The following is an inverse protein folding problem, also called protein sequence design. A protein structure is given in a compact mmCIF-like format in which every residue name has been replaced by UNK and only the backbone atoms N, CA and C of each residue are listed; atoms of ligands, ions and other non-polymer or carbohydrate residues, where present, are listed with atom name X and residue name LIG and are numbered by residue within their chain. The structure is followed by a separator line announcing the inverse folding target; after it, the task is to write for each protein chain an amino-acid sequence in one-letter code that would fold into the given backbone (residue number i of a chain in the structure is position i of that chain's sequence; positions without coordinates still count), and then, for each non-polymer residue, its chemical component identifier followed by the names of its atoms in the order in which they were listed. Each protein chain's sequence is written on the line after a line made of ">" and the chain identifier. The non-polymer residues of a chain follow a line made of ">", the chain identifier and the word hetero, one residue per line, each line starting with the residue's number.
data_IF_106156767270
#
_entry.id   IF_106156767270
#
_cell.length_a   1.000
_cell.length_b   1.000
_cell.length_c   1.000
_cell.angle_alpha   90.00
_cell.angle_beta   90.00
_cell.angle_gamma   90.00
#
_symmetry.space_group_name_H-M   'P 1'
#
loop_
_entity.id
_entity.type
_entity.pdbx_description
1 polymer ?
#
# COMPACT_ATOMS: atom_id res chain seq x y z
N UNK A 1 17.29 -7.56 20.77
CA UNK A 1 16.53 -6.75 21.11
C UNK A 1 15.34 -6.51 21.28
N UNK A 2 14.58 -5.50 22.77
CA UNK A 2 13.42 -5.86 22.95
C UNK A 2 12.97 -4.39 21.73
N UNK A 3 12.61 -5.08 21.05
CA UNK A 3 11.37 -3.84 20.20
C UNK A 3 10.80 -2.90 20.50
N UNK A 4 9.95 -3.25 21.34
CA UNK A 4 8.82 -2.45 22.06
C UNK A 4 9.53 -1.30 23.16
N UNK A 5 10.50 -1.69 23.84
CA UNK A 5 11.18 -1.20 24.55
C UNK A 5 12.42 0.23 23.83
N UNK A 6 13.01 -0.62 22.65
CA UNK A 6 13.61 0.22 22.14
C UNK A 6 12.74 1.58 21.53
N UNK A 7 11.56 1.16 20.74
CA UNK A 7 10.41 2.24 20.02
C UNK A 7 9.85 3.48 21.22
N UNK A 8 9.89 2.65 22.45
CA UNK A 8 9.55 3.34 23.66
C UNK A 8 10.57 4.51 23.81
N UNK A 9 12.14 3.93 23.62
CA UNK A 9 13.24 5.07 24.18
C UNK A 9 12.76 6.45 23.44
N UNK A 10 12.99 5.90 21.36
CA UNK A 10 12.69 6.50 20.49
C UNK A 10 11.60 7.56 20.56
N UNK A 11 10.67 7.12 20.76
CA UNK A 11 9.57 7.91 20.81
C UNK A 11 9.36 8.95 22.19
N UNK A 12 10.49 9.01 22.96
CA UNK A 12 10.98 10.06 24.24
C UNK A 12 12.13 10.56 23.16
N UNK A 13 12.89 9.87 22.26
CA UNK A 13 13.91 11.20 22.23
C UNK A 13 13.61 12.67 21.38
N UNK A 14 14.11 14.07 21.97
CA UNK A 14 14.02 15.28 21.09
C UNK A 14 13.83 15.16 19.72
N UNK A 15 14.91 14.46 19.01
CA UNK A 15 15.09 14.18 17.71
C UNK A 15 14.46 13.20 16.78
N UNK A 16 13.01 12.44 17.73
CA UNK A 16 12.07 11.98 17.19
C UNK A 16 10.37 13.04 17.19
N UNK A 17 10.09 12.98 16.07
CA UNK A 17 8.96 13.75 15.37
C UNK A 17 8.05 13.13 14.87
N UNK A 18 6.72 13.04 15.68
CA UNK A 18 5.52 12.06 15.19
C UNK A 18 4.32 12.90 15.10
N UNK A 19 4.43 14.30 15.03
CA UNK A 19 3.42 14.65 15.24
C UNK A 19 3.83 16.48 13.92
N UNK A 20 3.09 17.01 13.45
CA UNK A 20 3.34 18.09 12.92
C UNK A 20 4.00 19.25 13.33
N UNK A 21 4.77 20.00 12.46
CA UNK A 21 5.55 20.74 12.76
C UNK A 21 4.38 22.40 13.57
N UNK A 22 3.19 22.66 12.99
CA UNK A 22 2.64 23.40 13.15
C UNK A 22 2.19 24.48 12.28
N UNK A 23 2.77 24.19 10.69
CA UNK A 23 2.53 25.00 9.64
C UNK A 23 1.28 24.19 8.65
N UNK A 24 0.04 23.64 9.46
CA UNK A 24 -0.98 22.76 9.11
C UNK A 24 -1.69 23.34 8.00
N UNK A 25 -2.26 24.63 8.39
CA UNK A 25 -3.32 25.42 6.96
C UNK A 25 -2.09 26.30 6.27
N UNK A 26 -1.30 26.64 6.39
CA UNK A 26 -0.68 27.02 4.99
C UNK A 26 0.02 25.81 4.16
N UNK A 27 0.44 24.80 4.84
CA UNK A 27 0.44 23.18 4.50
C UNK A 27 -0.57 22.62 3.31
N UNK A 28 -1.82 22.93 4.09
CA UNK A 28 -3.37 22.40 3.70
C UNK A 28 -3.95 22.92 2.10
N UNK A 29 -3.15 24.57 2.08
CA UNK A 29 -3.73 25.21 0.96
C UNK A 29 -3.10 25.14 -0.14
N UNK A 30 -1.29 24.87 0.54
CA UNK A 30 -0.70 24.29 -0.83
C UNK A 30 -0.78 22.76 -1.40
N UNK A 31 -1.20 22.30 -0.47
CA UNK A 31 -1.49 20.91 -1.09
C UNK A 31 -3.08 20.70 -1.60
N UNK A 32 -4.18 21.54 -1.44
CA UNK A 32 -4.85 22.12 -1.58
C UNK A 32 -4.94 22.17 -3.53
N UNK A 33 -4.27 23.10 -3.65
CA UNK A 33 -3.51 24.17 -4.85
C UNK A 33 -2.77 23.21 -5.84
N UNK A 34 -2.10 22.13 -5.17
CA UNK A 34 -1.31 21.32 -6.28
C UNK A 34 -1.70 20.10 -6.59
N UNK A 35 -2.98 19.30 -5.88
CA UNK A 35 -3.01 17.69 -5.41
C UNK A 35 -4.77 17.74 -6.12
N UNK A 36 -5.76 18.69 -5.73
CA UNK A 36 -7.39 19.15 -6.00
C UNK A 36 -7.65 19.15 -7.78
N UNK A 37 -9.12 18.92 -7.48
CA UNK A 37 -9.42 19.04 -8.70
C UNK A 37 -11.12 19.63 -9.01
N UNK A 38 -11.24 20.46 -9.95
CA UNK A 38 -12.47 20.87 -10.17
C UNK A 38 -13.41 19.75 -10.73
N UNK A 39 -13.12 19.06 -12.15
CA UNK A 39 -13.76 18.25 -12.67
C UNK A 39 -13.46 17.17 -11.36
N UNK A 40 -13.10 17.00 -10.98
CA UNK A 40 -13.59 15.53 -9.65
C UNK A 40 -14.63 16.17 -9.15
N UNK A 41 -14.43 17.11 -8.40
CA UNK A 41 -15.92 18.00 -7.59
C UNK A 41 -16.77 17.69 -8.14
N UNK A 42 -16.70 18.58 -9.56
CA UNK A 42 -17.70 18.16 -10.38
C UNK A 42 -18.60 16.91 -10.91
N UNK A 43 -17.74 15.83 -10.81
CA UNK A 43 -18.30 14.61 -10.80
C UNK A 43 -18.80 13.98 -9.78
N UNK A 44 -18.05 14.26 -8.77
CA UNK A 44 -18.75 13.97 -7.33
C UNK A 44 -20.02 14.75 -7.30
N UNK A 45 -20.40 15.55 -7.67
CA UNK A 45 -21.50 16.55 -7.15
C UNK A 45 -22.46 15.77 -8.07
N UNK A 46 -22.31 15.28 -9.64
CA UNK A 46 -22.99 14.79 -10.73
C UNK A 46 -23.31 13.11 -10.33
N UNK A 47 -23.33 12.88 -8.94
CA UNK A 47 -23.64 11.11 -8.51
C UNK A 47 -22.48 10.67 -9.02
N UNK A 48 -21.11 10.82 -8.84
CA UNK A 48 -19.88 10.13 -9.33
C UNK A 48 -20.09 9.53 -11.39
N UNK A 49 -20.80 10.98 -11.58
CA UNK A 49 -20.92 10.63 -13.49
C UNK A 49 -20.73 11.69 -14.41
N UNK A 50 -20.44 11.36 -15.53
CA UNK A 50 -20.04 12.95 -16.27
C UNK A 50 -20.10 12.07 -17.58
N UNK A 51 -20.94 12.58 -18.54
CA UNK A 51 -20.97 12.66 -19.74
C UNK A 51 -20.32 13.37 -20.90
N UNK A 52 -19.72 13.60 -22.19
CA UNK A 52 -19.28 14.71 -22.76
C UNK A 52 -18.95 13.25 -24.25
N UNK A 53 -19.85 14.34 -25.08
CA UNK A 53 -19.89 13.39 -26.45
C UNK A 53 -20.06 12.04 -25.87
N UNK A 54 -19.54 11.03 -27.07
CA UNK A 54 -19.86 9.37 -26.74
C UNK A 54 -19.36 9.18 -25.41
N UNK A 55 -18.30 9.69 -24.53
CA UNK A 55 -17.76 9.28 -23.29
C UNK A 55 -19.00 9.78 -21.66
N UNK A 56 -19.26 8.51 -21.61
CA UNK A 56 -19.77 8.44 -20.01
C UNK A 56 -18.90 8.00 -19.21
N UNK A 57 -17.96 8.49 -18.54
CA UNK A 57 -17.44 8.46 -16.69
C UNK A 57 -18.14 8.03 -15.57
N UNK A 58 -17.99 7.20 -15.12
CA UNK A 58 -18.11 6.07 -14.24
C UNK A 58 -17.28 6.40 -13.12
N UNK A 59 -17.58 7.35 -12.31
CA UNK A 59 -15.95 7.30 -10.88
C UNK A 59 -16.31 6.31 -10.01
N UNK A 60 -15.71 5.87 -9.34
CA UNK A 60 -15.76 4.95 -8.07
C UNK A 60 -16.36 6.10 -7.06
N UNK A 61 -17.24 5.51 -6.15
CA UNK A 61 -17.06 6.24 -4.61
C UNK A 61 -16.39 6.70 -3.66
N UNK A 62 -15.32 5.89 -3.47
CA UNK A 62 -14.13 6.45 -2.99
C UNK A 62 -12.81 5.76 -3.74
N UNK A 63 -11.97 6.43 -4.04
CA UNK A 63 -10.79 6.81 -4.63
C UNK A 63 -9.99 7.98 -4.00
N UNK A 64 -9.13 8.16 -4.67
CA UNK A 64 -8.01 9.23 -4.48
C UNK A 64 -7.03 8.77 -3.13
N UNK A 65 -6.66 9.70 -2.73
CA UNK A 65 -5.78 10.08 -1.53
C UNK A 65 -6.93 9.27 -0.27
N UNK A 66 -5.85 8.96 0.63
CA UNK A 66 -6.45 8.32 2.01
C UNK A 66 -6.33 9.24 2.75
N UNK A 67 -6.82 9.57 4.20
CA UNK A 67 -6.21 10.24 5.07
C UNK A 67 -4.44 10.17 5.53
N UNK A 68 -4.63 8.92 5.64
CA UNK A 68 -2.98 8.38 5.59
C UNK A 68 -1.73 8.50 5.26
N UNK A 69 -2.37 8.51 3.97
CA UNK A 69 -1.41 9.09 2.86
C UNK A 69 -1.63 10.99 2.69
N UNK A 70 -2.46 11.60 3.17
CA UNK A 70 -2.45 13.27 2.97
C UNK A 70 -1.71 13.62 4.32
N UNK A 71 -1.94 13.12 5.08
CA UNK A 71 -1.45 12.87 6.82
C UNK A 71 0.44 13.20 6.49
N UNK A 72 0.87 11.89 5.82
CA UNK A 72 2.23 11.64 5.18
C UNK A 72 2.55 13.21 4.71
N UNK A 73 2.14 13.09 3.02
CA UNK A 73 2.39 14.05 2.36
C UNK A 73 2.17 15.64 3.18
N UNK A 74 1.25 15.74 3.94
CA UNK A 74 1.45 17.25 4.88
C UNK A 74 2.94 17.08 5.31
N UNK A 75 2.83 16.20 6.35
CA UNK A 75 3.91 16.49 7.43
C UNK A 75 5.42 16.41 6.84
N UNK A 76 5.39 15.79 4.97
CA UNK A 76 6.43 15.99 4.44
C UNK A 76 7.27 17.74 4.04
N UNK A 77 5.77 18.07 3.96
CA UNK A 77 6.13 19.60 2.99
C UNK A 77 6.43 20.61 4.70
N UNK A 78 5.59 20.26 5.77
CA UNK A 78 5.71 20.50 7.05
C UNK A 78 7.16 20.25 7.32
N UNK A 79 7.81 19.30 7.03
CA UNK A 79 9.19 18.75 7.40
C UNK A 79 9.96 19.99 6.44
N UNK A 80 9.87 19.98 5.37
CA UNK A 80 10.53 21.15 4.57
C UNK A 80 10.81 22.40 5.06
N UNK A 81 9.68 22.95 5.61
CA UNK A 81 9.67 23.86 5.84
C UNK A 81 9.96 24.40 7.23
N UNK A 82 10.17 23.46 8.02
CA UNK A 82 10.51 23.83 9.36
C UNK A 82 12.25 23.61 9.68
N UNK A 83 12.33 22.30 8.62
CA UNK A 83 13.29 22.12 8.02
C UNK A 83 14.12 22.97 7.19
N UNK A 84 14.12 24.21 7.35
CA UNK A 84 14.88 25.11 6.02
C UNK A 84 16.19 24.98 5.42
N UNK A 85 16.84 24.61 5.48
CA UNK A 85 18.06 24.05 5.13
C UNK A 85 19.09 22.80 5.01
N UNK A 86 18.62 22.02 6.28
CA UNK A 86 19.13 20.96 6.38
C UNK A 86 18.72 20.01 4.94
N UNK A 87 19.67 18.56 5.22
CA UNK A 87 19.61 17.72 3.94
C UNK A 87 18.11 16.92 4.74
N UNK A 88 17.47 16.63 3.87
CA UNK A 88 15.78 15.80 4.20
C UNK A 88 16.09 14.88 3.49
N UNK A 89 16.05 13.31 4.06
CA UNK A 89 15.84 12.46 3.58
C UNK A 89 15.13 11.59 3.93
N UNK A 90 14.40 10.65 2.87
CA UNK A 90 12.61 9.77 2.90
C UNK A 90 13.13 8.46 2.82
N UNK A 91 12.93 7.42 3.49
CA UNK A 91 13.72 5.91 3.55
C UNK A 91 13.62 4.72 2.24
N UNK A 92 12.64 5.67 1.24
CA UNK A 92 12.44 4.87 0.06
C UNK A 92 11.28 6.17 -1.06
N UNK A 93 10.29 5.80 -0.70
CA UNK A 93 9.32 7.18 -1.51
C UNK A 93 8.37 7.88 -0.19
N UNK A 94 7.88 8.87 -0.52
CA UNK A 94 6.92 9.13 0.59
C UNK A 94 5.61 8.16 0.66
N UNK A 95 5.18 8.05 -0.82
CA UNK A 95 4.31 6.86 -1.26
C UNK A 95 4.42 6.29 -2.10
N UNK A 96 3.87 5.36 -2.49
CA UNK A 96 3.79 4.82 -4.09
C UNK A 96 3.51 5.57 -5.18
N UNK A 97 3.70 6.66 -5.60
CA UNK A 97 3.16 7.13 -6.42
C UNK A 97 3.80 8.36 -6.97
N UNK A 98 4.63 8.13 -8.38
CA UNK A 98 5.68 9.07 -8.99
C UNK A 98 5.58 10.27 -8.87
N UNK A 99 4.46 11.13 -9.44
CA UNK A 99 4.42 12.37 -9.37
C UNK A 99 4.71 12.98 -7.81
N UNK A 100 4.13 12.73 -6.72
CA UNK A 100 4.35 12.94 -5.55
C UNK A 100 6.03 12.67 -5.10
N UNK A 101 6.40 11.99 -5.45
CA UNK A 101 7.67 11.75 -5.17
C UNK A 101 8.51 12.44 -5.87
N UNK A 102 8.32 12.83 -7.42
CA UNK A 102 8.97 13.58 -8.03
C UNK A 102 8.66 15.31 -7.01
N UNK A 103 7.46 15.53 -6.86
CA UNK A 103 7.74 16.89 -5.88
C UNK A 103 8.20 17.16 -4.97
N UNK A 104 8.26 15.68 -3.95
CA UNK A 104 9.52 15.69 -2.86
C UNK A 104 11.02 16.01 -3.53
N UNK A 105 11.56 15.78 -4.71
CA UNK A 105 12.63 16.39 -5.26
C UNK A 105 12.91 17.54 -5.40
N UNK A 106 12.01 17.99 -5.70
CA UNK A 106 11.40 19.89 -6.18
C UNK A 106 11.54 20.18 -5.07
N UNK A 107 11.19 20.44 -3.95
CA UNK A 107 11.26 20.68 -2.47
C UNK A 107 12.77 20.24 -1.94
N UNK A 108 13.70 19.63 -2.86
CA UNK A 108 15.17 19.57 -2.00
C UNK A 108 15.03 18.46 -1.09
N UNK A 109 13.83 17.47 -1.18
CA UNK A 109 13.28 15.99 -0.26
C UNK A 109 14.19 15.17 -1.05
N UNK A 110 15.37 14.70 -0.75
CA UNK A 110 16.00 13.82 -1.42
C UNK A 110 15.48 11.92 -0.90
N UNK A 111 15.95 11.00 -1.89
CA UNK A 111 15.74 9.61 -1.37
C UNK A 111 16.73 8.94 -0.96
N UNK A 112 16.57 7.98 0.29
CA UNK A 112 17.92 7.51 0.54
C UNK A 112 17.92 6.09 -0.67
N UNK A 113 19.34 6.41 -1.34
CA UNK A 113 19.38 5.56 -2.63
C UNK A 113 19.64 4.06 -2.14
N UNK A 114 19.00 3.26 -3.09
CA UNK A 114 18.88 1.41 -2.97
C UNK A 114 19.52 0.90 -4.06
N UNK A 115 20.86 0.21 -3.29
CA UNK A 115 22.08 -0.40 -4.33
C UNK A 115 21.58 -1.84 -3.89
N UNK A 116 21.49 -2.59 -5.03
CA UNK A 116 21.25 -4.17 -5.21
C UNK A 116 20.46 -4.69 -4.35
N UNK A 117 19.30 -4.13 -4.00
CA UNK A 117 17.93 -3.99 -3.09
C UNK A 117 18.55 -3.44 -1.42
N UNK A 118 19.46 -2.67 -1.46
CA UNK A 118 19.85 -2.43 0.39
C UNK A 118 19.93 -0.84 0.18
N UNK A 119 19.65 -0.07 1.33
CA UNK A 119 19.46 1.55 1.44
C UNK A 119 20.67 1.82 1.92
N UNK A 120 21.52 2.29 1.26
CA UNK A 120 22.68 3.29 1.51
C UNK A 120 22.61 4.43 2.47
N UNK A 121 22.46 4.20 3.90
CA UNK A 121 22.63 4.79 4.87
C UNK A 121 24.45 5.30 5.21
N UNK A 122 24.66 4.96 4.42
CA UNK A 122 26.70 6.22 4.38
C UNK A 122 26.09 7.41 4.03
N UNK A 123 25.38 7.55 3.35
CA UNK A 123 25.10 8.81 2.97
C UNK A 123 24.78 10.26 3.95
N UNK A 124 23.68 9.20 4.80
CA UNK A 124 22.75 10.31 5.56
C UNK A 124 23.99 10.58 7.30
N UNK A 125 24.30 11.74 7.56
CA UNK A 125 25.63 12.44 8.39
C UNK A 125 24.07 13.16 9.67
N UNK A 126 25.21 13.16 10.95
CA UNK A 126 24.25 13.44 12.11
C UNK A 126 23.87 14.96 11.76
N UNK A 127 22.91 14.55 12.64
CA UNK A 127 21.95 16.21 12.29
C UNK A 127 21.20 16.28 11.29
N UNK A 128 21.60 15.45 9.72
CA UNK A 128 20.10 14.77 9.09
C UNK A 128 19.18 15.03 9.60
N UNK A 129 17.80 15.38 8.37
CA UNK A 129 16.40 14.67 8.97
C UNK A 129 16.09 13.90 8.11
N UNK A 130 15.38 12.95 8.77
CA UNK A 130 15.28 11.68 7.49
C UNK A 130 13.89 11.54 8.38
N UNK A 131 12.95 10.78 7.23
CA UNK A 131 11.76 11.19 6.65
C UNK A 131 11.36 9.54 7.16
N UNK A 132 10.62 9.02 7.95
CA UNK A 132 10.04 7.55 7.97
C UNK A 132 8.63 7.70 6.99
N UNK A 133 8.83 7.01 5.88
CA UNK A 133 7.00 7.25 4.65
C UNK A 133 6.10 6.72 5.78
N UNK A 134 5.09 6.64 4.57
CA UNK A 134 3.71 6.59 5.40
C UNK A 134 3.57 5.22 5.52
N UNK A 135 4.02 3.96 4.70
CA UNK A 135 4.14 2.23 5.27
C UNK A 135 5.55 2.12 6.39
N UNK A 136 6.10 3.37 6.70
CA UNK A 136 6.73 2.96 7.70
C UNK A 136 8.12 2.21 7.16
N UNK A 137 8.71 2.31 8.30
CA UNK A 137 10.33 1.58 8.40
C UNK A 137 10.79 0.21 9.34
N UNK A 138 11.45 -0.15 8.98
CA UNK A 138 11.96 -1.19 9.84
C UNK A 138 12.94 -1.03 11.22
N UNK A 139 12.73 -1.47 12.14
CA UNK A 139 13.12 -1.35 13.70
C UNK A 139 14.94 -1.44 13.37
N UNK A 140 15.23 -1.88 12.32
CA UNK A 140 16.66 -1.81 11.88
C UNK A 140 17.48 -0.26 11.62
N UNK A 141 15.91 0.45 10.57
CA UNK A 141 16.27 1.37 10.05
C UNK A 141 16.34 2.46 10.70
N UNK A 142 15.17 2.04 11.88
CA UNK A 142 14.85 3.27 13.08
C UNK A 142 16.46 3.43 14.24
N UNK A 143 16.91 2.16 14.19
CA UNK A 143 18.21 2.23 15.04
C UNK A 143 19.22 2.68 14.29
N UNK A 144 19.27 2.33 13.15
CA UNK A 144 20.68 3.13 12.52
C UNK A 144 20.35 4.85 12.09
N UNK A 145 19.25 5.29 11.86
CA UNK A 145 18.88 6.62 12.06
C UNK A 145 19.20 7.35 13.50
N UNK A 146 18.73 6.60 14.51
CA UNK A 146 19.10 7.09 15.81
C UNK A 146 20.34 6.94 16.17
N UNK A 147 21.30 6.23 16.15
CA UNK A 147 22.79 5.71 16.51
C UNK A 147 23.49 6.91 15.73
N UNK A 148 23.26 7.20 14.40
CA UNK A 148 23.83 8.40 13.51
C UNK A 148 23.53 9.62 14.14
N UNK A 149 22.56 9.79 15.38
CA UNK A 149 21.52 11.23 15.49
C UNK A 149 20.91 11.58 14.74
N UNK A 150 19.92 11.32 13.66
CA UNK A 150 19.62 11.91 12.76
C UNK A 150 18.05 12.89 13.45
N UNK A 151 17.58 13.50 12.85
CA UNK A 151 16.58 13.89 13.58
C UNK A 151 15.38 13.35 12.74
N UNK A 152 14.89 12.02 13.41
CA UNK A 152 13.93 11.23 12.65
C UNK A 152 12.20 12.05 12.37
N UNK A 153 11.26 11.92 11.58
CA UNK A 153 10.32 12.40 11.03
C UNK A 153 9.13 11.05 10.61
N UNK A 154 8.38 10.55 11.67
CA UNK A 154 7.78 9.47 11.48
C UNK A 154 6.41 9.87 10.78
N UNK A 155 6.05 9.81 9.77
CA UNK A 155 4.84 10.00 9.19
C UNK A 155 4.19 8.49 8.98
N UNK A 156 4.71 7.45 9.13
CA UNK A 156 3.50 5.87 9.66
C UNK A 156 2.64 6.43 9.74
N UNK A 157 1.27 5.54 8.83
CA UNK A 157 0.36 5.71 9.11
C UNK A 157 0.12 4.87 10.11
N UNK A 158 -1.04 5.82 11.51
CA UNK A 158 -1.71 5.09 12.04
C UNK A 158 -1.82 3.75 12.17
N UNK A 159 -2.60 3.24 11.13
CA UNK A 159 -2.77 1.82 10.80
C UNK A 159 -1.95 0.78 10.42
N UNK A 160 -0.81 1.46 10.18
CA UNK A 160 0.24 0.70 9.72
C UNK A 160 0.89 0.18 11.21
N UNK A 161 1.20 1.14 12.21
CA UNK A 161 1.15 0.66 13.08
C UNK A 161 0.36 0.28 14.48
N UNK A 162 -1.40 -0.16 14.04
CA UNK A 162 -1.99 -0.66 14.70
C UNK A 162 -1.52 -2.17 14.34
N UNK A 163 -1.40 -2.66 13.14
CA UNK A 163 -0.13 -3.59 12.37
C UNK A 163 0.91 -3.94 13.60
N UNK A 164 1.52 -3.18 13.70
CA UNK A 164 3.03 -3.58 14.52
C UNK A 164 2.60 -3.41 15.88
N UNK A 165 1.50 -3.03 16.51
CA UNK A 165 0.78 -3.39 17.86
C UNK A 165 0.65 -4.48 17.85
N UNK A 166 -0.23 -5.44 16.83
CA UNK A 166 -0.29 -6.83 16.57
C UNK A 166 0.64 -7.35 16.85
N UNK A 167 1.46 -7.59 16.15
CA UNK A 167 2.63 -8.26 15.65
C UNK A 167 3.87 -8.28 17.18
N UNK A 168 3.54 -7.48 18.39
CA UNK A 168 4.10 -7.37 19.11
C UNK A 168 3.47 -7.83 20.50
N UNK A 169 1.88 -8.25 20.27
CA UNK A 169 1.36 -8.81 21.11
C UNK A 169 1.38 -10.32 20.97
N UNK A 170 1.38 -10.63 19.25
CA UNK A 170 1.98 -12.08 19.09
C UNK A 170 3.49 -12.72 19.94
N UNK A 171 4.14 -11.90 19.72
CA UNK A 171 5.86 -12.19 20.36
C UNK A 171 5.61 -12.09 21.47
N UNK A 172 4.89 -11.51 22.58
CA UNK A 172 4.63 -11.60 24.22
C UNK A 172 4.17 -12.98 24.57
N UNK A 173 3.44 -13.36 23.66
CA UNK A 173 2.58 -14.49 23.80
C UNK A 173 3.83 -15.72 23.66
N UNK A 174 4.50 -15.66 22.49
CA UNK A 174 5.40 -16.49 21.68
C UNK A 174 4.69 -17.10 20.44
N UNK A 175 4.00 -16.40 20.13
CA UNK A 175 3.23 -16.57 18.55
C UNK A 175 3.65 -16.23 17.54
N UNK A 176 3.90 -17.49 16.80
CA UNK A 176 4.06 -16.72 15.28
C UNK A 176 3.27 -15.72 14.69
N UNK A 177 3.62 -14.77 14.13
CA UNK A 177 2.86 -14.10 13.14
C UNK A 177 3.13 -14.41 11.70
N UNK A 178 1.41 -14.57 11.76
CA UNK A 178 1.38 -15.37 10.00
C UNK A 178 1.12 -13.74 9.64
N UNK A 179 1.68 -13.53 8.38
CA UNK A 179 1.29 -11.96 7.96
C UNK A 179 1.11 -12.32 6.69
N UNK A 180 -0.40 -11.99 6.06
CA UNK A 180 -0.83 -11.93 4.93
C UNK A 180 -0.47 -10.42 4.43
N UNK A 181 0.53 -11.00 3.21
CA UNK A 181 1.32 -9.82 2.39
C UNK A 181 2.42 -10.05 1.45
N UNK A 182 2.65 -9.09 0.89
CA UNK A 182 3.55 -9.08 -0.29
C UNK A 182 5.29 -9.25 0.60
N UNK A 183 5.85 -10.51 0.45
CA UNK A 183 7.48 -10.90 1.16
C UNK A 183 8.32 -9.02 1.63
N UNK A 184 8.19 -9.08 -0.49
CA UNK A 184 9.15 -7.81 -0.54
C UNK A 184 9.06 -6.46 -0.19
N UNK A 185 6.83 -6.06 0.14
CA UNK A 185 6.50 -4.68 0.20
C UNK A 185 6.88 -4.20 1.52
N UNK A 186 7.05 -3.18 1.34
CA UNK A 186 7.89 -2.23 2.39
C UNK A 186 7.05 -2.06 3.60
N UNK A 187 6.08 -2.20 3.71
CA UNK A 187 4.81 -2.46 5.16
C UNK A 187 5.31 -3.41 5.23
N UNK A 188 5.22 -4.91 4.63
CA UNK A 188 5.66 -6.16 5.00
C UNK A 188 7.12 -6.05 5.97
N UNK A 189 7.93 -5.60 5.15
CA UNK A 189 9.37 -5.71 6.05
C UNK A 189 9.55 -4.97 7.16
N UNK A 190 8.68 -4.15 6.93
CA UNK A 190 8.33 -2.56 8.78
C UNK A 190 7.97 -4.01 9.28
N UNK A 191 6.44 -4.45 9.33
CA UNK A 191 5.70 -5.04 10.35
C UNK A 191 6.22 -6.18 10.56
N UNK A 192 7.07 -7.23 9.89
CA UNK A 192 8.14 -8.48 9.98
C UNK A 192 9.21 -8.07 11.18
N UNK A 193 9.45 -6.52 10.56
CA UNK A 193 11.02 -6.68 12.18
C UNK A 193 10.47 -6.12 13.43
N UNK A 194 9.47 -6.52 13.71
CA UNK A 194 8.39 -6.00 15.17
C UNK A 194 8.16 -7.29 15.54
N UNK A 195 8.05 -8.28 14.53
CA UNK A 195 7.50 -9.38 15.24
C UNK A 195 8.79 -10.18 16.07
N UNK A 196 8.26 -11.52 16.50
CA UNK A 196 9.00 -12.33 17.12
C UNK A 196 9.41 -13.80 16.18
N UNK A 197 8.74 -14.62 16.14
CA UNK A 197 8.68 -15.12 14.78
C UNK A 197 7.64 -14.57 13.77
N UNK A 198 8.31 -15.30 12.83
CA UNK A 198 6.85 -15.03 11.44
C UNK A 198 6.66 -15.80 10.10
N UNK A 199 5.69 -15.80 9.77
CA UNK A 199 5.58 -16.29 8.11
C UNK A 199 5.08 -15.47 7.23
N UNK A 200 5.23 -15.18 6.29
CA UNK A 200 4.49 -14.45 5.35
C UNK A 200 3.88 -14.97 3.94
N UNK A 201 2.40 -14.93 4.13
CA UNK A 201 2.08 -15.67 2.91
C UNK A 201 1.48 -14.76 2.29
N UNK A 202 1.59 -14.89 1.02
CA UNK A 202 0.92 -14.29 -0.25
C UNK A 202 -0.12 -13.59 -0.52
N UNK A 203 -0.91 -15.02 -0.31
CA UNK A 203 -2.20 -15.49 -1.27
C UNK A 203 -3.51 -16.79 0.06
N UNK A 204 -4.25 -17.27 -0.43
CA UNK A 204 -5.01 -18.40 0.13
C UNK A 204 -4.29 -19.82 -0.28
N UNK A 205 -3.84 -19.67 -1.55
CA UNK A 205 -3.39 -21.13 -1.83
C UNK A 205 -1.78 -21.45 -0.95
N UNK A 206 -1.36 -20.12 -0.43
CA UNK A 206 0.16 -20.60 0.34
C UNK A 206 -0.70 -20.81 2.09
N UNK A 207 -1.59 -20.02 2.20
CA UNK A 207 -1.97 -20.02 3.91
C UNK A 207 -2.95 -21.91 3.54
N UNK A 208 -3.03 -22.68 2.68
CA UNK A 208 -3.90 -23.87 2.26
C UNK A 208 -2.97 -24.44 2.55
N UNK A 209 -1.49 -24.20 1.62
CA UNK A 209 -0.15 -25.13 1.92
C UNK A 209 0.07 -25.38 3.70
N UNK A 210 0.06 -24.04 4.23
CA UNK A 210 0.61 -24.49 5.43
C UNK A 210 -0.45 -25.19 6.75
N UNK A 211 -1.33 -24.52 5.98
CA UNK A 211 -2.34 -25.13 7.17
C UNK A 211 -2.41 -26.85 6.76
N UNK A 212 -2.42 -27.32 5.69
CA UNK A 212 -2.30 -28.73 5.18
C UNK A 212 -1.00 -29.08 6.43
N UNK A 213 0.08 -28.54 6.47
CA UNK A 213 1.48 -28.82 6.65
C UNK A 213 0.69 -29.02 8.00
N UNK A 214 0.52 -27.77 9.11
CA UNK A 214 0.24 -28.08 10.46
C UNK A 214 -0.97 -29.59 10.51
N UNK A 215 -1.57 -29.67 9.92
CA UNK A 215 -2.78 -30.74 10.76
C UNK A 215 -2.03 -32.23 10.11
N UNK A 216 -1.39 -32.26 8.91
CA UNK A 216 -0.72 -33.55 8.71
C UNK A 216 1.15 -33.99 8.50
N UNK A 217 1.48 -32.78 9.07
CA UNK A 217 2.79 -32.80 8.96
C UNK A 217 3.33 -32.54 7.10
N UNK A 218 4.87 -32.74 6.65
CA UNK A 218 5.26 -32.51 5.10
C UNK A 218 6.58 -32.86 5.57
N UNK A 219 7.19 -32.54 4.36
CA UNK A 219 8.78 -32.28 4.00
C UNK A 219 9.31 -30.75 4.54
N UNK A 220 9.65 -31.09 5.64
CA UNK A 220 10.38 -29.95 6.20
C UNK A 220 11.47 -28.97 5.13
N UNK A 221 12.28 -29.61 4.65
CA UNK A 221 12.84 -28.82 3.77
C UNK A 221 12.81 -28.06 2.44
N UNK A 222 11.34 -29.06 2.21
CA UNK A 222 10.28 -28.37 0.76
C UNK A 222 9.53 -27.00 1.78
N UNK A 223 8.86 -27.02 2.64
CA UNK A 223 8.52 -25.75 3.12
C UNK A 223 9.39 -24.94 3.34
N UNK A 224 10.54 -25.49 4.08
CA UNK A 224 11.89 -23.92 4.43
C UNK A 224 12.07 -23.38 2.64
N UNK A 225 12.40 -24.21 2.20
CA UNK A 225 12.45 -23.50 0.16
C UNK A 225 11.73 -23.14 -0.34
N UNK A 226 9.95 -23.21 0.14
CA UNK A 226 9.33 -22.42 -0.31
C UNK A 226 9.30 -21.08 0.54
N UNK A 227 9.35 -21.13 1.35
CA UNK A 227 9.20 -19.82 2.39
C UNK A 227 10.66 -18.98 2.87
N UNK A 228 11.63 -19.57 1.98
CA UNK A 228 13.27 -18.96 2.31
C UNK A 228 13.10 -17.47 2.46
N UNK A 229 12.45 -16.78 1.64
CA UNK A 229 12.66 -15.30 1.71
C UNK A 229 11.23 -14.87 2.95
N UNK A 230 10.13 -15.58 3.31
CA UNK A 230 9.01 -14.65 3.89
C UNK A 230 9.35 -15.73 5.41
N UNK A 231 9.80 -15.82 5.83
CA UNK A 231 9.70 -16.06 7.28
C UNK A 231 11.41 -15.55 8.23
N UNK A 232 11.41 -15.90 9.59
CA UNK A 232 11.71 -15.65 10.50
C UNK A 232 13.14 -16.36 10.21
N UNK A 233 14.56 -15.77 10.65
CA UNK A 233 15.84 -16.53 10.86
C UNK A 233 15.56 -17.76 12.26
N UNK A 234 15.80 -19.09 10.95
CA UNK A 234 15.76 -19.63 12.58
C UNK A 234 14.44 -20.63 12.66
N UNK A 235 13.41 -20.22 11.33
CA UNK A 235 11.70 -20.83 11.67
C UNK A 235 12.48 -22.37 11.98
N UNK A 236 11.04 -23.03 12.45
CA UNK A 236 10.86 -24.19 12.63
C UNK A 236 9.51 -24.34 12.81
N UNK A 237 9.30 -24.90 11.09
CA UNK A 237 7.98 -25.25 10.58
C UNK A 237 6.80 -26.25 12.15
N UNK A 238 7.98 -27.45 12.28
CA UNK A 238 7.50 -28.38 13.07
C UNK A 238 6.80 -27.97 14.61
N UNK A 239 7.55 -26.17 15.00
CA UNK A 239 7.28 -25.70 16.52
C UNK A 239 6.52 -24.64 16.43
N UNK A 240 7.55 -23.82 15.59
CA UNK A 240 7.01 -22.21 15.37
C UNK A 240 5.78 -22.03 14.52
N UNK A 241 4.56 -23.38 14.06
CA UNK A 241 3.53 -23.48 13.35
C UNK A 241 2.47 -23.68 14.84
N UNK A 242 2.94 -23.93 15.77
CA UNK A 242 1.97 -24.31 17.17
C UNK A 242 1.30 -23.40 17.56
N UNK A 243 1.58 -22.17 17.71
CA UNK A 243 0.82 -21.04 18.30
C UNK A 243 0.92 -19.99 17.30
N UNK A 244 -0.14 -19.44 16.42
CA UNK A 244 0.03 -18.70 15.21
C UNK A 244 -1.25 -17.53 15.41
N UNK A 245 -0.57 -16.40 14.97
CA UNK A 245 -1.24 -14.90 15.35
C UNK A 245 -1.25 -14.44 14.00
N UNK A 246 -2.48 -13.75 13.55
CA UNK A 246 -2.92 -12.95 12.36
C UNK A 246 -2.83 -11.56 12.25
N UNK A 247 -1.91 -11.07 11.21
CA UNK A 247 -1.45 -10.02 10.68
C UNK A 247 -1.90 -9.53 9.33
N UNK A 248 -1.70 -8.57 8.57
CA UNK A 248 -2.02 -8.35 7.16
C UNK A 248 -1.17 -7.08 7.26
N UNK A 249 -0.52 -6.87 5.99
CA UNK A 249 -0.19 -5.96 5.26
C UNK A 249 -1.48 -5.24 4.65
N UNK A 250 -1.52 -3.90 5.34
CA UNK A 250 -2.69 -2.66 5.45
C UNK A 250 -3.47 -3.32 4.32
N UNK A 251 -3.31 -3.55 2.57
CA UNK A 251 -3.41 -2.53 1.57
C UNK A 251 -3.51 -4.28 0.29
N UNK A 252 -4.00 -5.15 1.23
CA UNK A 252 -4.49 -6.56 0.63
C UNK A 252 -5.66 -6.71 0.39
N UNK A 253 -6.25 -7.43 -0.09
CA UNK A 253 -7.98 -7.77 -0.53
C UNK A 253 -8.15 -8.45 0.89
N UNK A 254 -9.39 -7.81 1.53
CA UNK A 254 -10.13 -7.99 2.20
C UNK A 254 -10.59 -9.08 2.39
N UNK A 255 -11.30 -9.38 1.36
CA UNK A 255 -12.41 -11.03 1.39
C UNK A 255 -11.19 -12.15 1.04
N UNK A 256 -9.92 -12.24 0.94
CA UNK A 256 -9.16 -12.89 1.41
C UNK A 256 -8.39 -13.28 2.94
N UNK A 257 -7.86 -12.07 2.89
CA UNK A 257 -7.55 -11.87 4.34
C UNK A 257 -8.32 -13.06 5.54
N UNK A 258 -9.65 -12.50 5.50
CA UNK A 258 -10.61 -12.62 6.32
C UNK A 258 -11.05 -14.32 6.10
N UNK A 259 -10.66 -15.05 4.35
CA UNK A 259 -10.80 -16.47 4.23
C UNK A 259 -9.70 -17.38 4.88
N UNK A 260 -8.26 -16.39 4.88
CA UNK A 260 -6.98 -16.84 5.54
C UNK A 260 -7.40 -17.03 6.87
N UNK A 261 -7.88 -16.22 7.32
CA UNK A 261 -8.17 -15.75 8.73
C UNK A 261 -9.06 -17.12 9.52
N UNK A 262 -9.98 -17.39 8.78
CA UNK A 262 -11.38 -18.41 8.85
C UNK A 262 -10.41 -19.68 8.47
N UNK A 263 -9.56 -19.68 7.80
CA UNK A 263 -8.69 -21.08 7.55
C UNK A 263 -8.18 -21.42 8.84
N UNK A 264 -7.10 -20.60 9.24
CA UNK A 264 -5.97 -20.87 10.06
C UNK A 264 -7.12 -21.06 11.74
N UNK A 265 -8.23 -20.40 11.66
CA UNK A 265 -9.03 -20.88 12.89
C UNK A 265 -9.40 -22.22 12.96
N UNK A 266 -9.94 -22.53 11.68
CA UNK A 266 -10.37 -24.21 11.78
C UNK A 266 -9.42 -24.88 11.46
N UNK A 267 -8.41 -24.68 10.76
CA UNK A 267 -7.21 -25.51 11.61
C UNK A 267 -6.90 -25.55 12.78
N UNK A 268 -6.31 -24.79 13.50
CA UNK A 268 -6.05 -24.66 14.71
C UNK A 268 -6.71 -25.36 15.56
N UNK A 269 -7.74 -25.10 15.59
CA UNK A 269 -9.74 -25.48 16.15
C UNK A 269 -9.46 -27.34 16.05
N UNK A 270 -9.34 -27.72 14.27
CA UNK A 270 -9.18 -29.47 14.12
C UNK A 270 -8.44 -29.55 15.00
N UNK A 271 -6.89 -29.61 15.15
CA UNK A 271 -5.75 -29.91 15.54
C UNK A 271 -5.44 -30.27 16.95
N UNK A 272 -6.00 -28.42 17.88
CA UNK A 272 -5.96 -28.82 18.98
C UNK A 272 -7.22 -28.78 19.98
N UNK A 273 -8.53 -28.57 18.96
CA UNK A 273 -10.12 -28.83 19.84
C UNK A 273 -10.67 -27.35 20.19
N UNK A 274 -11.87 -27.26 20.02
CA UNK A 274 -12.09 -25.70 20.52
C UNK A 274 -11.68 -25.12 21.79
N UNK A 275 -11.66 -26.42 22.83
CA UNK A 275 -11.31 -25.86 24.21
C UNK A 275 -9.73 -25.04 24.42
N UNK A 276 -9.04 -25.32 23.69
CA UNK A 276 -7.85 -25.01 23.72
C UNK A 276 -7.33 -24.18 22.77
N UNK A 277 -8.15 -23.82 21.83
CA UNK A 277 -8.02 -22.67 20.77
C UNK A 277 -7.61 -21.32 20.60
N UNK A 278 -7.86 -20.93 21.51
CA UNK A 278 -7.08 -19.52 22.73
C UNK A 278 -5.64 -19.64 23.26
N UNK A 279 -5.03 -20.62 22.79
CA UNK A 279 -3.68 -21.34 23.38
C UNK A 279 -3.00 -21.27 21.99
N UNK A 280 -3.76 -21.47 21.47
CA UNK A 280 -2.77 -21.77 19.93
C UNK A 280 -3.17 -20.70 18.83
N UNK A 281 -4.44 -20.01 18.60
CA UNK A 281 -4.99 -19.29 17.93
C UNK A 281 -4.83 -17.84 17.88
N UNK A 282 -4.68 -16.56 17.55
CA UNK A 282 -5.13 -15.43 18.12
C UNK A 282 -5.37 -14.73 16.22
N UNK A 283 -6.48 -13.80 16.15
CA UNK A 283 -6.72 -13.13 14.87
C UNK A 283 -6.95 -11.46 15.52
N UNK A 284 -6.52 -10.68 14.87
CA UNK A 284 -7.14 -9.28 15.18
C UNK A 284 -7.30 -8.92 13.30
N UNK A 285 -8.58 -8.22 12.78
CA UNK A 285 -8.40 -7.17 11.58
C UNK A 285 -7.67 -5.96 11.95
N UNK A 286 -6.97 -5.93 11.15
CA UNK A 286 -6.00 -5.05 10.80
C UNK A 286 -5.61 -4.58 9.25
N UNK A 287 -6.89 -4.96 8.21
CA UNK A 287 -7.08 -3.64 7.73
C UNK A 287 -7.24 -2.63 7.66
N UNK A 288 -6.97 -1.53 6.70
CA UNK A 288 -7.12 -0.16 7.05
C UNK A 288 -8.55 0.18 6.03
N UNK A 289 -9.05 0.91 6.70
CA UNK A 289 -10.54 1.76 6.76
C UNK A 289 -10.97 1.97 5.35
N UNK A 290 -9.92 3.13 4.33
CA UNK A 290 -9.70 3.69 3.57
C UNK A 290 -9.14 2.41 2.50
N UNK A 291 -8.87 1.72 2.42
CA UNK A 291 -8.52 0.13 1.86
C UNK A 291 -9.89 -1.06 1.34
N UNK A 292 -10.70 -0.75 3.15
CA UNK A 292 -12.14 -1.81 2.31
C UNK A 292 -13.14 -0.37 1.70
N UNK A 293 -12.92 0.96 1.84
CA UNK A 293 -14.12 1.81 1.03
C UNK A 293 -13.79 1.92 -0.35
N UNK A 294 -12.33 1.82 -0.76
CA UNK A 294 -11.92 1.89 -2.19
C UNK A 294 -12.63 0.03 -2.87
N UNK A 295 -12.23 -0.60 -1.56
CA UNK A 295 -12.51 -2.14 -2.53
C UNK A 295 -14.22 -2.56 -2.44
N UNK A 296 -14.85 -1.72 -1.65
CA UNK A 296 -16.25 -1.74 -1.90
C UNK A 296 -17.06 -1.15 -2.41
N UNK A 297 -16.61 0.36 -2.87
CA UNK A 297 -16.76 1.09 -3.84
C UNK A 297 -16.08 0.83 -5.60
N UNK A 298 -15.60 -0.36 -5.82
CA UNK A 298 -14.92 -0.84 -6.66
C UNK A 298 -15.25 -2.13 -6.83
N UNK A 299 -16.15 -2.68 -6.35
CA UNK A 299 -17.10 -3.80 -5.97
C UNK A 299 -18.46 -3.34 -6.44
N UNK A 300 -19.05 -2.12 -6.23
CA UNK A 300 -20.14 -1.54 -6.81
C UNK A 300 -20.35 -0.79 -7.72
N UNK A 301 -18.73 -0.61 -8.22
CA UNK A 301 -18.95 0.31 -9.71
C UNK A 301 -18.86 -0.83 -10.52
N UNK A 302 -18.03 -1.98 -10.51
CA UNK A 302 -18.04 -3.06 -11.26
C UNK A 302 -19.46 -3.87 -11.64
N UNK A 303 -20.48 -3.80 -10.70
CA UNK A 303 -21.86 -4.51 -10.61
C UNK A 303 -22.55 -3.15 -12.29
N UNK A 304 -22.17 -1.73 -12.15
CA UNK A 304 -22.77 -1.09 -13.28
C UNK A 304 -22.38 -1.33 -14.60
N UNK A 305 -23.09 -0.84 -16.03
CA UNK A 305 -22.83 -1.46 -17.16
C UNK A 305 -21.34 -0.38 -17.74
N UNK A 306 -20.51 -1.55 -17.78
CA UNK A 306 -19.31 -0.80 -18.30
C UNK A 306 -18.50 -1.51 -19.63
N UNK A 307 -18.19 -0.49 -20.34
CA UNK A 307 -17.27 -1.52 -21.53
C UNK A 307 -15.62 -1.72 -21.02
N UNK A 308 -15.28 -0.61 -20.48
CA UNK A 308 -13.38 -0.72 -19.78
C UNK A 308 -13.78 -0.14 -18.45
N UNK A 309 -12.46 -0.73 -17.86
CA UNK A 309 -11.79 -0.09 -16.63
C UNK A 309 -10.58 0.66 -16.57
N UNK A 310 -10.48 2.11 -16.23
CA UNK A 310 -9.16 2.47 -15.62
C UNK A 310 -8.76 2.65 -14.43
N UNK A 311 -7.93 2.23 -13.51
CA UNK A 311 -7.24 2.03 -12.52
C UNK A 311 -5.83 2.34 -12.73
N UNK A 312 -5.89 4.23 -11.38
CA UNK A 312 -5.20 5.09 -11.69
C UNK A 312 -4.37 4.81 -10.79
N UNK A 313 -2.73 4.72 -10.73
CA UNK A 313 -1.67 5.11 -9.41
C UNK A 313 -0.58 4.31 -9.49
N UNK A 314 0.06 4.85 -8.99
CA UNK A 314 1.59 4.39 -9.27
C UNK A 314 1.78 2.36 -9.31
N UNK A 315 2.45 1.68 -10.41
CA UNK A 315 2.64 0.54 -10.20
C UNK A 315 3.37 -0.42 -8.85
N UNK A 316 3.76 0.47 -8.34
CA UNK A 316 4.10 -0.21 -6.40
C UNK A 316 3.33 -0.37 -5.88
N UNK A 317 2.18 0.21 -5.54
CA UNK A 317 0.86 0.64 -5.28
C UNK A 317 -0.04 -0.77 -4.93
N UNK A 318 0.42 -1.36 -3.69
CA UNK A 318 -0.58 -2.83 -3.68
C UNK A 318 -1.96 -2.68 -3.69
N UNK A 319 -2.55 -1.68 -3.13
CA UNK A 319 -4.09 -0.98 -3.19
C UNK A 319 -4.36 -1.22 -4.77
N UNK A 320 -3.95 -0.31 -5.49
CA UNK A 320 -3.89 -0.62 -6.88
C UNK A 320 -4.14 -1.18 -7.50
N UNK A 321 -3.18 -2.25 -7.26
CA UNK A 321 -2.99 -4.09 -8.24
C UNK A 321 -4.03 -4.58 -7.17
N UNK A 322 -4.94 -4.34 -6.56
CA UNK A 322 -5.96 -5.48 -5.38
C UNK A 322 -7.23 -4.66 -5.99
N UNK A 323 -7.38 -2.98 -6.48
CA UNK A 323 -8.23 -2.72 -7.89
C UNK A 323 -8.51 -3.09 -9.05
N UNK A 324 -7.13 -3.16 -9.61
CA UNK A 324 -7.07 -4.10 -11.13
C UNK A 324 -7.71 -5.74 -10.92
N UNK A 325 -7.47 -6.19 -9.76
CA UNK A 325 -7.89 -7.64 -9.50
C UNK A 325 -9.34 -7.64 -9.52
N UNK A 326 -10.02 -6.58 -9.24
CA UNK A 326 -11.55 -7.16 -8.91
C UNK A 326 -11.87 -6.79 -10.26
N UNK A 327 -11.41 -5.91 -10.93
CA UNK A 327 -12.64 -5.73 -12.35
C UNK A 327 -11.65 -7.00 -12.93
N UNK A 328 -10.51 -7.75 -13.21
CA UNK A 328 -10.33 -8.78 -13.69
C UNK A 328 -10.85 -9.62 -13.13
N UNK A 329 -11.42 -10.20 -12.44
CA UNK A 329 -12.43 -11.01 -11.45
C UNK A 329 -13.77 -10.91 -12.14
N UNK A 330 -14.22 -10.11 -12.26
CA UNK A 330 -15.38 -9.62 -12.76
C UNK A 330 -15.38 -9.58 -14.39
N UNK A 331 -14.26 -9.89 -14.66
CA UNK A 331 -14.19 -10.13 -16.74
C UNK A 331 -14.25 -8.65 -17.30
N UNK A 332 -13.84 -7.57 -16.66
CA UNK A 332 -14.18 -6.15 -17.70
C UNK A 332 -12.39 -5.85 -17.76
N UNK A 333 -12.66 -5.66 -18.89
CA UNK A 333 -11.08 -5.07 -19.11
C UNK A 333 -10.53 -3.84 -18.59
N UNK A 334 -9.38 -4.19 -18.10
CA UNK A 334 -9.24 -2.81 -17.28
C UNK A 334 -7.50 -2.70 -17.57
N UNK A 335 -7.39 -1.23 -17.62
CA UNK A 335 -5.97 -1.10 -17.74
C UNK A 335 -5.25 -0.36 -16.10
N UNK A 336 -4.82 0.11 -15.84
CA UNK A 336 -3.75 -0.23 -14.71
C UNK A 336 -2.32 0.70 -15.53
N UNK A 337 -2.47 2.06 -15.13
CA UNK A 337 -2.31 3.33 -15.58
C UNK A 337 -0.89 4.22 -14.28
N UNK A 338 0.25 4.95 -14.04
CA UNK A 338 0.31 5.30 -13.34
C UNK A 338 0.44 6.92 -13.39
N UNK A 339 0.42 7.35 -14.46
CA UNK A 339 0.21 8.89 -14.89
C UNK A 339 -0.31 8.95 -16.31
N UNK A 340 -1.37 9.85 -17.05
CA UNK A 340 -1.41 10.74 -18.36
C UNK A 340 -0.70 10.01 -19.12
N UNK A 341 0.76 10.22 -19.29
CA UNK A 341 1.82 9.99 -20.10
C UNK A 341 1.38 8.27 -20.36
N UNK A 342 0.38 7.79 -20.24
CA UNK A 342 0.39 6.13 -20.47
C UNK A 342 -0.78 6.27 -21.72
N UNK A 343 -1.37 7.50 -21.76
CA UNK A 343 -2.36 7.06 -22.63
C UNK A 343 -1.89 8.34 -24.05
N UNK A 344 -1.68 7.00 -24.79
CA UNK A 344 -0.45 7.22 -25.85
C UNK A 344 -1.36 8.27 -27.30
N UNK A 345 -0.56 8.44 -28.23
CA UNK A 345 -1.07 8.69 -29.73
C UNK A 345 -1.41 7.49 -29.85
N UNK A 346 -2.17 7.67 -31.19
CA UNK A 346 -3.49 6.81 -32.17
C UNK A 346 -3.81 5.58 -31.22
N UNK A 347 -4.59 6.06 -30.72
CA UNK A 347 -5.62 5.42 -29.84
C UNK A 347 -4.87 4.33 -28.91
N UNK A 348 -3.38 4.06 -28.29
CA UNK A 348 -3.28 2.92 -27.64
C UNK A 348 -2.70 3.56 -26.34
N UNK A 349 -2.47 2.64 -25.24
CA UNK A 349 -2.14 2.51 -23.78
C UNK A 349 -1.21 1.60 -23.61
N UNK A 350 -0.55 2.30 -22.72
CA UNK A 350 0.55 1.28 -21.63
C UNK A 350 0.47 1.39 -20.47
N UNK A 351 0.01 -0.32 -20.10
CA UNK A 351 -0.39 -0.19 -18.62
C UNK A 351 0.24 -1.46 -18.58
N UNK A 352 -0.34 -1.90 -16.75
CA UNK A 352 0.55 -2.53 -16.43
C UNK A 352 -0.32 -3.69 -16.06
N UNK A 353 -0.10 -4.96 -16.93
CA UNK A 353 -0.48 -6.72 -16.08
C UNK A 353 -0.37 -6.94 -14.94
N UNK A 354 -1.77 -7.67 -14.55
CA UNK A 354 -1.63 -8.46 -12.61
C UNK A 354 -0.33 -8.89 -12.45
N UNK A 355 0.24 -9.41 -13.92
CA UNK A 355 1.39 -10.61 -13.14
C UNK A 355 2.35 -9.18 -13.25
N UNK A 356 2.48 -7.93 -13.35
CA UNK A 356 3.83 -7.16 -12.90
C UNK A 356 4.14 -6.21 -14.28
N UNK A 357 3.85 -6.49 -15.43
CA UNK A 357 4.65 -6.64 -16.94
C UNK A 357 3.65 -5.32 -17.72
N UNK A 358 4.27 -4.46 -18.10
CA UNK A 358 3.71 -3.68 -19.19
C UNK A 358 3.60 -3.96 -20.15
N UNK A 359 2.34 -3.47 -20.62
CA UNK A 359 1.52 -3.86 -22.66
C UNK A 359 1.36 -2.65 -23.15
N UNK A 360 1.81 -3.03 -24.57
CA UNK A 360 0.81 -1.64 -25.14
C UNK A 360 -0.48 -2.30 -25.83
N UNK A 361 -1.41 -1.58 -25.45
CA UNK A 361 -3.01 -2.36 -26.22
C UNK A 361 -3.10 -1.01 -27.16
N UNK A 362 -3.81 -1.57 -28.72
CA UNK A 362 -3.60 -0.55 -29.38
C UNK A 362 -5.21 -0.90 -29.94
N UNK A 363 -5.92 -0.07 -30.06
CA UNK A 363 -7.43 0.44 -30.19
C UNK A 363 -7.75 0.44 -28.87
N UNK A 364 -7.51 1.29 -27.78
CA UNK A 364 -7.85 0.55 -26.59
C UNK A 364 -9.18 1.23 -26.25
N UNK A 365 -9.68 2.13 -26.63
CA UNK A 365 -10.86 3.29 -27.06
C UNK A 365 -11.68 2.64 -28.06
N UNK A 366 -12.58 2.18 -28.07
CA UNK A 366 -13.39 1.79 -29.19
C UNK A 366 -14.30 2.76 -29.70
N UNK A 367 -14.83 3.18 -31.14
CA UNK A 367 -15.43 3.81 -31.49
C UNK A 367 -16.63 4.08 -31.03
N UNK A 368 -17.87 4.73 -31.52
CA UNK A 368 -19.51 5.09 -30.61
C UNK A 368 -19.40 5.56 -29.40
N UNK A 369 -20.37 5.26 -28.77
CA UNK A 369 -20.97 5.63 -27.25
C UNK A 369 -19.97 4.65 -26.27
N UNK A 370 -19.45 4.65 -24.85
CA UNK A 370 -18.62 4.12 -24.33
C UNK A 370 -19.20 4.68 -23.03
N UNK A 371 -19.15 3.64 -22.21
CA UNK A 371 -19.10 3.76 -20.47
C UNK A 371 -17.60 3.42 -19.81
N UNK A 372 -17.24 4.09 -19.38
CA UNK A 372 -15.44 3.90 -18.83
C UNK A 372 -15.97 4.20 -17.33
N UNK A 373 -15.31 3.20 -16.24
CA UNK A 373 -15.26 3.32 -15.08
C UNK A 373 -14.00 3.67 -14.49
N UNK A 374 -13.54 4.68 -14.30
CA UNK A 374 -12.79 5.51 -13.46
C UNK A 374 -12.94 5.15 -11.85
N UNK A 375 -11.23 4.30 -11.16
CA UNK A 375 -11.16 4.08 -10.16
C UNK A 375 -9.78 4.85 -9.71
N UNK A 376 -9.17 4.85 -8.47
CA UNK A 376 -7.88 5.52 -8.46
C UNK A 376 -7.06 5.10 -6.99
N UNK A 377 -5.88 4.53 -6.86
CA UNK A 377 -5.34 4.14 -5.62
C UNK A 377 -5.55 4.97 -4.71
N UNK A 378 -5.20 4.68 -3.32
CA UNK A 378 -4.98 5.47 -1.82
C UNK A 378 -3.40 6.58 -1.85
N UNK A 379 -2.96 6.55 -2.84
CA UNK A 379 -1.88 6.95 -2.94
C UNK A 379 -2.31 7.83 -4.45
N UNK A 380 -3.11 7.99 -4.78
CA UNK A 380 -2.93 9.14 -6.38
C UNK A 380 -3.74 10.29 -5.79
N UNK A 381 -3.38 11.86 -6.46
CA UNK A 381 -3.93 12.90 -6.58
C UNK A 381 -5.33 12.89 -7.10
N UNK A 382 -6.11 13.32 -6.67
CA UNK A 382 -7.58 14.11 -8.03
C UNK A 382 -6.72 14.21 -9.07
N UNK A 383 -6.14 14.95 -8.92
CA UNK A 383 -5.45 16.03 -9.80
C UNK A 383 -5.16 15.09 -11.47
N UNK A 384 -4.40 14.01 -10.90
CA UNK A 384 -4.25 12.63 -11.92
C UNK A 384 -4.90 11.94 -12.31
N UNK A 385 -6.58 11.84 -11.64
CA UNK A 385 -7.66 11.40 -12.33
C UNK A 385 -8.33 12.68 -13.31
N UNK A 386 -8.20 13.56 -12.81
CA UNK A 386 -8.49 14.81 -14.19
C UNK A 386 -7.77 14.57 -14.75
N UNK A 387 -6.40 14.63 -15.09
CA UNK A 387 -5.68 14.51 -16.89
C UNK A 387 -6.21 12.98 -16.91
N UNK A 388 -6.29 12.20 -16.63
CA UNK A 388 -6.57 11.11 -17.41
C UNK A 388 -8.22 11.10 -17.93
N UNK A 389 -8.77 11.96 -17.43
CA UNK A 389 -10.44 12.00 -17.81
C UNK A 389 -10.20 12.73 -18.75
N UNK A 390 -9.84 14.07 -19.12
CA UNK A 390 -9.68 15.04 -19.98
C UNK A 390 -8.99 14.84 -20.93
N UNK A 391 -7.71 13.52 -20.89
CA UNK A 391 -7.04 13.16 -22.03
C UNK A 391 -7.66 11.94 -22.76
N UNK A 392 -8.71 11.03 -21.99
CA UNK A 392 -9.69 10.58 -22.76
C UNK A 392 -10.95 11.22 -23.27
N UNK A 393 -11.45 12.58 -22.99
CA UNK A 393 -12.31 13.02 -23.65
C UNK A 393 -12.04 13.59 -25.08
N UNK A 394 -10.57 14.24 -24.93
CA UNK A 394 -9.35 14.67 -25.61
C UNK A 394 -9.51 13.43 -27.03
N UNK A 395 -8.97 12.28 -26.62
CA UNK A 395 -9.03 11.37 -27.56
C UNK A 395 -10.03 10.68 -28.59
N UNK A 396 -11.06 10.68 -27.68
CA UNK A 396 -12.31 10.47 -28.14
C UNK A 396 -12.90 11.56 -29.49
N UNK A 397 -13.04 12.55 -28.93
CA UNK A 397 -13.11 13.75 -29.90
C UNK A 397 -12.27 13.59 -31.04
N UNK A 398 -10.87 13.88 -31.17
CA UNK A 398 -10.18 13.49 -31.98
C UNK A 398 -10.87 12.23 -33.31
N UNK A 399 -11.18 11.79 -32.95
CA UNK A 399 -11.51 9.60 -33.54
C UNK A 399 -13.18 10.46 -34.02
N UNK A 400 -13.92 11.36 -33.83
CA UNK A 400 -14.96 11.54 -34.35
C UNK A 400 -15.17 12.42 -35.03
N UNK A 401 -13.87 13.35 -35.74
CA UNK A 401 -13.66 14.09 -36.40
C UNK A 401 -12.56 13.42 -37.32
N UNK A 402 -12.41 12.20 -37.57
CA UNK A 402 -11.15 11.74 -38.77
C UNK A 402 -12.04 10.74 -39.16
#
# INVERSE_FOLDING_TARGET
>A
MDTKAFKRSLQHSENYHRKGFGHQEEVATQLQSEYQSQLIQQIRNNNYTLTRGDVTIRLAEAFGFCWGVERAVAMAYETRKHFPTERIWITNEIIHNPSVNQRMREMNVEFIPVTAGKKDFAIVETGDVVILPAFGASVQEMQILNDKGCKIVDTTCPWVSKVWNTVEKHKKREYTSIIHGKYKHEETIATSSFAGKYLIVLNLKEAEYVANYILHGGNREEFLAKFSKACSAGFDPDKDLEMIGIANQTTMLKSETEQIGKLFEHTMMQKYGPANLNDHFQSFNTICDATQERQDAMLELVEKQLDLMIVIGGFNSSNTTQLQQIAFERGISSYHIDSVDRILSENRIEHRLLNGNLEITNNWLPDGEIVIGVTSGASTPDKVVEDVIEKIFELKSIVAIA
#
